data_IF_969060807821
#
_entry.id   IF_969060807821
#
_cell.length_a   1.000
_cell.length_b   1.000
_cell.length_c   1.000
_cell.angle_alpha   90.00
_cell.angle_beta   90.00
_cell.angle_gamma   90.00
#
_symmetry.space_group_name_H-M   'P 1'
#
loop_
_entity.id
_entity.type
_entity.pdbx_description
1 polymer ?
#
# COMPACT_ATOMS: atom_id res chain seq x y z
N UNK A 1 29.99 14.55 -17.09
CA UNK A 1 29.61 14.61 -16.19
C UNK A 1 28.53 13.70 -16.37
N UNK A 2 27.67 13.16 -15.27
CA UNK A 2 26.42 12.74 -15.80
C UNK A 2 25.72 13.88 -15.84
N UNK A 3 24.61 14.14 -16.68
CA UNK A 3 23.69 15.46 -16.40
C UNK A 3 22.33 15.18 -15.73
N UNK A 4 21.98 14.49 -14.69
CA UNK A 4 21.19 14.33 -13.79
C UNK A 4 19.89 14.78 -14.34
N UNK A 5 19.50 14.79 -15.19
CA UNK A 5 18.50 16.05 -15.89
C UNK A 5 16.90 15.16 -14.98
N UNK A 6 16.91 15.51 -14.08
CA UNK A 6 15.43 15.06 -13.48
C UNK A 6 14.55 16.17 -13.76
N UNK A 7 15.14 17.28 -14.39
CA UNK A 7 14.20 17.86 -14.86
C UNK A 7 13.65 17.33 -16.32
N UNK A 8 13.86 16.77 -17.10
CA UNK A 8 13.14 16.35 -18.46
C UNK A 8 12.19 14.75 -17.99
N UNK A 9 10.97 15.45 -18.13
CA UNK A 9 10.30 14.43 -18.05
C UNK A 9 10.19 13.26 -18.94
N UNK A 10 10.89 13.06 -19.67
CA UNK A 10 11.64 12.17 -20.43
C UNK A 10 12.11 10.68 -19.67
N UNK A 11 12.79 11.18 -18.63
CA UNK A 11 13.90 10.53 -18.06
C UNK A 11 12.83 9.68 -17.20
N UNK A 12 11.95 10.08 -17.15
CA UNK A 12 11.37 9.57 -15.56
C UNK A 12 10.46 8.20 -16.86
N UNK A 13 9.96 8.55 -17.91
CA UNK A 13 9.16 7.10 -18.93
C UNK A 13 10.55 6.23 -19.59
N UNK A 14 11.84 6.86 -19.00
CA UNK A 14 12.98 5.76 -19.78
C UNK A 14 12.93 4.76 -18.89
N UNK A 15 12.88 4.83 -17.26
CA UNK A 15 12.83 4.10 -16.28
C UNK A 15 11.92 2.88 -15.83
N UNK A 16 11.62 2.25 -17.43
CA UNK A 16 10.87 1.43 -18.18
C UNK A 16 11.54 -0.53 -17.54
N UNK A 17 12.73 0.02 -17.26
CA UNK A 17 13.06 -1.46 -16.56
C UNK A 17 12.61 -1.99 -15.08
N UNK A 18 12.52 -0.47 -14.20
CA UNK A 18 12.12 -0.92 -13.26
C UNK A 18 10.56 -1.27 -13.27
N UNK A 19 9.56 -0.75 -13.98
CA UNK A 19 8.33 -1.03 -14.39
C UNK A 19 8.18 -2.56 -14.85
N UNK A 20 9.21 -3.22 -15.72
CA UNK A 20 9.07 -4.30 -15.90
C UNK A 20 8.96 -5.58 -15.28
N UNK A 21 10.28 -4.99 -14.51
CA UNK A 21 10.62 -5.96 -12.93
C UNK A 21 9.66 -5.90 -12.30
N UNK A 22 9.07 -4.75 -11.73
CA UNK A 22 7.68 -5.04 -10.68
C UNK A 22 6.93 -5.77 -11.45
N UNK A 23 6.00 -5.26 -12.74
CA UNK A 23 5.00 -6.34 -13.10
C UNK A 23 5.86 -7.75 -13.17
N UNK A 24 6.61 -8.17 -13.61
CA UNK A 24 7.23 -9.66 -13.41
C UNK A 24 7.09 -10.21 -11.79
N UNK A 25 7.72 -9.28 -11.11
CA UNK A 25 7.81 -9.79 -9.48
C UNK A 25 5.75 -10.18 -9.23
N UNK A 26 5.06 -9.17 -9.84
CA UNK A 26 3.57 -8.84 -9.50
C UNK A 26 3.02 -9.85 -10.10
N UNK A 27 2.74 -10.87 -11.17
CA UNK A 27 2.98 -11.52 -11.95
C UNK A 27 2.60 -12.81 -11.17
N UNK A 28 4.34 -13.02 -11.30
CA UNK A 28 4.63 -14.51 -11.07
C UNK A 28 4.65 -14.75 -9.53
N UNK A 29 4.54 -13.81 -8.67
CA UNK A 29 4.87 -13.73 -7.10
C UNK A 29 3.52 -13.67 -6.30
N UNK A 30 2.80 -12.21 -6.68
CA UNK A 30 1.79 -11.59 -5.90
C UNK A 30 0.96 -11.97 -6.36
N UNK A 31 0.08 -12.07 -7.74
CA UNK A 31 -0.64 -12.50 -8.06
C UNK A 31 -1.40 -13.91 -7.96
N UNK A 32 -0.17 -14.65 -7.83
CA UNK A 32 -1.21 -16.20 -7.19
C UNK A 32 -1.55 -16.32 -6.24
N UNK A 33 -1.27 -15.83 -5.29
CA UNK A 33 -1.31 -15.60 -3.81
C UNK A 33 -3.05 -14.98 -3.49
N UNK A 34 -3.09 -13.72 -4.55
CA UNK A 34 -4.10 -13.07 -4.00
C UNK A 34 -5.40 -13.62 -4.83
N UNK A 35 -4.95 -14.73 -6.13
CA UNK A 35 -6.20 -15.22 -6.74
C UNK A 35 -6.78 -16.19 -6.43
N UNK A 36 -5.97 -17.19 -5.26
CA UNK A 36 -6.46 -18.32 -4.42
C UNK A 36 -7.16 -17.55 -3.50
N UNK A 37 -8.45 -17.85 -3.17
CA UNK A 37 -9.50 -17.31 -2.34
C UNK A 37 -8.88 -17.96 -0.98
N UNK A 38 -8.31 -18.95 -0.59
CA UNK A 38 -7.69 -19.33 0.35
C UNK A 38 -6.68 -18.78 0.87
N UNK A 39 -5.71 -18.71 -0.12
CA UNK A 39 -4.54 -17.64 0.24
C UNK A 39 -5.15 -16.11 0.59
N UNK A 40 -5.50 -15.56 -0.11
CA UNK A 40 -6.29 -14.27 -0.12
C UNK A 40 -6.59 -14.08 0.76
N UNK A 41 -7.50 -14.81 1.83
CA UNK A 41 -8.32 -15.13 2.81
C UNK A 41 -7.35 -15.03 4.53
N UNK A 42 -6.21 -16.07 3.75
CA UNK A 42 -5.24 -15.93 5.42
C UNK A 42 -4.62 -14.52 5.39
N UNK A 43 -4.35 -13.94 4.12
CA UNK A 43 -3.20 -12.89 4.36
C UNK A 43 -4.57 -11.47 4.79
N UNK A 44 -5.48 -11.73 4.29
CA UNK A 44 -6.30 -10.51 4.92
C UNK A 44 -6.74 -10.75 6.46
N UNK A 45 -6.67 -11.83 6.89
CA UNK A 45 -7.34 -11.84 8.65
C UNK A 45 -5.46 -11.74 8.98
N UNK A 46 -4.91 -11.82 8.68
CA UNK A 46 -3.39 -11.53 9.27
C UNK A 46 -3.13 -10.31 9.30
N UNK A 47 -3.48 -9.82 7.99
CA UNK A 47 -3.45 -7.99 8.09
C UNK A 47 -4.20 -7.38 9.18
N UNK A 48 -5.43 -8.44 9.26
CA UNK A 48 -6.75 -7.56 10.06
C UNK A 48 -6.33 -7.86 11.72
N UNK A 49 -5.53 -8.85 11.86
CA UNK A 49 -5.01 -9.19 13.17
C UNK A 49 -4.21 -7.82 13.43
N UNK A 50 -2.86 -7.84 12.70
CA UNK A 50 -1.43 -6.56 13.17
C UNK A 50 -1.93 -5.96 12.06
N UNK A 51 -2.28 -4.84 11.42
CA UNK A 51 -2.47 -3.92 10.38
C UNK A 51 -0.91 -3.37 10.19
N UNK A 52 -0.08 -2.69 11.64
CA UNK A 52 0.77 -2.25 11.76
C UNK A 52 2.27 -2.70 12.28
N UNK A 53 1.88 -4.08 12.78
CA UNK A 53 2.93 -4.84 13.19
C UNK A 53 3.38 -4.22 14.85
N UNK A 54 3.84 -4.90 15.55
CA UNK A 54 3.77 -4.56 17.11
C UNK A 54 5.44 -4.55 17.14
N UNK A 55 6.06 -3.52 17.59
CA UNK A 55 7.54 -3.17 18.03
C UNK A 55 8.05 -4.34 19.31
N UNK A 56 8.90 -5.06 19.38
CA UNK A 56 8.86 -5.33 20.77
C UNK A 56 8.65 -4.19 22.13
N UNK A 57 7.69 -5.28 23.30
CA UNK A 57 7.05 -4.83 24.70
C UNK A 57 7.73 -5.62 25.82
N UNK A 58 7.48 -5.08 26.76
CA UNK A 58 7.78 -5.95 28.30
C UNK A 58 6.71 -6.87 27.97
N UNK A 59 5.59 -7.46 27.47
CA UNK A 59 4.97 -8.24 27.63
C UNK A 59 4.46 -8.88 26.33
N UNK A 60 5.47 -7.92 25.26
CA UNK A 60 4.64 -9.29 23.98
C UNK A 60 6.30 -8.64 23.30
N UNK A 61 6.35 -10.24 22.46
CA UNK A 61 7.59 -9.96 21.39
C UNK A 61 6.89 -8.77 20.31
N UNK A 62 7.99 -8.91 19.43
CA UNK A 62 8.19 -8.26 17.97
C UNK A 62 6.81 -9.28 17.33
N UNK A 63 5.94 -8.48 16.61
CA UNK A 63 5.19 -9.14 16.02
C UNK A 63 5.44 -8.58 14.23
N UNK A 64 5.87 -9.47 13.63
CA UNK A 64 5.86 -9.89 12.24
C UNK A 64 5.34 -10.55 11.27
N UNK A 65 4.99 -9.44 10.55
CA UNK A 65 4.11 -10.20 9.29
C UNK A 65 4.51 -11.65 8.49
N UNK A 66 4.09 -12.28 7.97
CA UNK A 66 4.67 -13.48 7.41
C UNK A 66 5.14 -13.02 5.67
N UNK A 67 6.17 -13.36 5.57
CA UNK A 67 6.83 -12.97 4.02
C UNK A 67 6.04 -12.63 3.46
N UNK A 68 4.94 -13.80 3.43
CA UNK A 68 3.92 -13.38 1.80
C UNK A 68 3.08 -12.46 1.87
N UNK A 69 3.00 -11.80 3.17
CA UNK A 69 1.86 -10.52 3.75
C UNK A 69 2.90 -9.09 3.61
N UNK A 70 4.38 -9.41 4.00
CA UNK A 70 5.54 -8.32 3.23
C UNK A 70 6.23 -7.92 2.43
N UNK A 71 5.75 -9.25 1.58
CA UNK A 71 6.08 -9.01 -0.26
C UNK A 71 4.85 -8.29 -0.46
N UNK A 72 3.70 -8.59 -0.14
CA UNK A 72 2.37 -7.75 -0.83
C UNK A 72 2.51 -6.34 -0.23
N UNK A 73 2.73 -6.38 0.85
CA UNK A 73 2.84 -4.73 1.50
C UNK A 73 3.94 -4.03 0.84
N UNK A 74 4.90 -4.77 -0.05
CA UNK A 74 5.29 -3.68 0.07
C UNK A 74 5.71 -3.81 -1.41
N UNK A 75 4.68 -4.69 -2.40
CA UNK A 75 4.06 -4.19 -3.71
C UNK A 75 3.30 -2.70 -3.40
N UNK A 76 2.48 -2.90 -2.72
CA UNK A 76 1.14 -2.14 -2.50
C UNK A 76 2.26 -0.87 -1.92
N UNK A 77 2.93 -0.62 -1.54
CA UNK A 77 3.53 0.70 -0.83
C UNK A 77 4.50 1.45 -2.25
N UNK A 78 4.59 0.49 -3.35
CA UNK A 78 5.50 0.64 -4.30
C UNK A 78 4.23 1.58 -5.53
N UNK A 79 3.99 2.78 -5.46
CA UNK A 79 2.71 3.21 -5.93
C UNK A 79 3.10 4.66 -6.64
N UNK A 80 2.03 5.14 -7.33
CA UNK A 80 2.58 6.37 -7.67
C UNK A 80 1.76 7.60 -6.61
N UNK A 81 2.85 8.43 -6.59
CA UNK A 81 2.37 9.86 -5.54
C UNK A 81 0.84 9.96 -5.51
N UNK A 82 0.38 10.34 -6.97
CA UNK A 82 -1.20 10.71 -7.58
C UNK A 82 -1.91 9.71 -6.57
N UNK A 83 -3.09 10.05 -6.03
CA UNK A 83 -3.77 8.76 -5.89
C UNK A 83 -3.62 8.26 -4.65
N UNK A 84 -2.39 8.29 -3.94
CA UNK A 84 -2.27 7.55 -3.04
C UNK A 84 -3.27 7.28 -1.81
N UNK A 85 -3.56 6.32 -1.51
CA UNK A 85 -3.59 6.17 0.07
C UNK A 85 -2.97 6.38 1.16
N UNK A 86 -3.58 7.02 2.44
CA UNK A 86 -2.97 7.28 3.29
C UNK A 86 -4.24 7.68 4.74
N UNK A 87 -3.38 7.59 5.86
CA UNK A 87 -4.18 7.53 7.14
C UNK A 87 -3.81 9.43 7.34
N UNK A 88 -5.37 9.92 7.70
CA UNK A 88 -4.95 11.55 8.09
C UNK A 88 -5.88 11.15 9.25
N UNK A 89 -5.27 12.11 10.75
CA UNK A 89 -5.56 11.92 11.71
C UNK A 89 -6.35 13.18 12.40
N UNK A 90 -7.97 13.22 12.07
CA UNK A 90 -8.39 14.63 12.48
C UNK A 90 -8.53 14.73 13.74
N UNK A 91 -8.80 13.33 14.78
CA UNK A 91 -8.39 13.38 16.19
C UNK A 91 -7.71 12.17 16.60
N UNK A 92 -6.96 12.72 17.40
CA UNK A 92 -6.30 11.63 18.07
C UNK A 92 -7.07 10.08 18.67
N UNK A 93 -7.17 9.35 18.28
CA UNK A 93 -7.61 8.29 18.99
C UNK A 93 -9.04 8.25 19.01
N UNK A 94 -9.75 9.09 17.97
CA UNK A 94 -11.19 9.22 17.64
C UNK A 94 -11.60 9.37 16.52
N UNK A 95 -11.00 10.09 15.63
CA UNK A 95 -11.32 10.14 14.30
C UNK A 95 -10.01 9.92 13.33
N UNK A 96 -10.08 8.55 12.58
CA UNK A 96 -8.79 8.66 11.59
C UNK A 96 -9.76 8.59 10.13
N UNK A 97 -9.03 9.27 9.26
CA UNK A 97 -9.50 9.58 7.66
C UNK A 97 -8.54 8.65 7.00
N UNK A 98 -8.97 8.53 5.75
CA UNK A 98 -8.42 7.83 4.39
C UNK A 98 -8.01 9.26 3.76
N UNK A 99 -6.91 10.01 3.45
CA UNK A 99 -6.92 10.59 2.64
C UNK A 99 -6.43 9.93 1.46
N UNK A 100 -6.63 11.05 0.56
CA UNK A 100 -6.14 11.00 -1.35
C UNK A 100 -4.89 11.72 -1.14
N UNK A 101 -4.27 11.52 -2.08
CA UNK A 101 -2.97 12.64 -2.48
C UNK A 101 -3.09 13.21 -3.74
N UNK A 102 -2.73 14.05 -3.92
CA UNK A 102 -3.42 14.65 -5.50
C UNK A 102 -1.96 14.51 -6.47
N UNK A 103 -0.86 14.33 -5.39
CA UNK A 103 1.14 13.88 -6.02
C UNK A 103 1.21 15.43 -6.46
N UNK A 104 0.48 16.45 -6.48
CA UNK A 104 1.29 17.66 -6.61
C UNK A 104 2.08 18.14 -4.88
N UNK A 105 3.06 19.04 -5.52
CA UNK A 105 3.73 19.31 -4.02
C UNK A 105 3.07 20.59 -3.49
N UNK A 106 2.87 20.84 -2.37
CA UNK A 106 1.84 21.77 -1.55
C UNK A 106 0.42 21.94 -2.08
N UNK A 107 -0.02 20.62 -2.51
CA UNK A 107 -1.71 20.86 -2.89
C UNK A 107 -1.81 19.75 -1.24
N UNK A 108 -3.29 19.88 -0.67
CA UNK A 108 -3.42 19.63 0.13
C UNK A 108 -4.05 18.02 0.10
N UNK A 109 -4.14 17.18 0.78
CA UNK A 109 -5.13 15.52 0.58
C UNK A 109 -6.52 15.81 0.82
N UNK A 110 -6.69 15.26 -0.35
CA UNK A 110 -8.42 14.80 -0.53
C UNK A 110 -8.66 13.78 0.89
N UNK A 111 -9.72 14.47 2.00
CA UNK A 111 -10.21 14.05 3.06
C UNK A 111 -11.51 13.16 2.69
N UNK A 112 -11.36 11.68 3.04
CA UNK A 112 -12.80 11.19 2.41
C UNK A 112 -13.53 11.11 3.61
N UNK A 113 -15.01 10.89 3.12
CA UNK A 113 -15.79 10.81 4.47
C UNK A 113 -15.87 9.73 5.31
N UNK A 114 -14.81 8.74 5.12
CA UNK A 114 -14.82 7.18 5.66
C UNK A 114 -14.19 7.49 6.78
N UNK A 115 -14.83 7.32 8.45
CA UNK A 115 -14.03 7.67 9.23
C UNK A 115 -13.75 6.36 10.09
N UNK A 116 -12.65 6.21 10.84
CA UNK A 116 -12.32 5.07 11.50
C UNK A 116 -11.95 5.67 13.19
N UNK A 117 -12.61 5.04 14.30
CA UNK A 117 -12.00 5.07 15.30
C UNK A 117 -10.78 4.82 15.91
N UNK A 118 -9.78 4.01 15.02
CA UNK A 118 -8.52 3.81 15.85
C UNK A 118 -7.58 3.87 13.97
N UNK A 119 -6.32 3.81 14.28
CA UNK A 119 -5.50 3.80 13.50
C UNK A 119 -5.60 2.51 12.45
N UNK A 120 -5.21 1.59 13.76
CA UNK A 120 -5.76 0.30 13.08
C UNK A 120 -6.49 0.23 11.93
N UNK A 121 -7.76 0.21 12.15
CA UNK A 121 -9.18 0.13 11.77
C UNK A 121 -8.75 0.75 10.20
N UNK A 122 -8.18 2.05 9.70
CA UNK A 122 -8.05 2.54 9.35
C UNK A 122 -6.61 2.00 8.40
N UNK A 123 -5.89 1.80 8.92
CA UNK A 123 -4.79 0.97 8.03
C UNK A 123 -5.03 -0.28 7.21
N UNK A 124 -6.16 -0.91 7.95
CA UNK A 124 -6.78 -2.08 7.73
C UNK A 124 -7.30 -1.90 6.30
N UNK A 125 -8.44 -1.00 6.28
CA UNK A 125 -9.59 -0.24 5.24
C UNK A 125 -8.65 -0.10 4.46
N UNK A 126 -7.17 0.63 4.27
CA UNK A 126 -6.72 0.99 3.13
C UNK A 126 -5.87 0.17 2.11
N UNK A 127 -5.32 -0.85 3.40
CA UNK A 127 -5.36 -2.32 2.67
C UNK A 127 -5.77 -2.88 1.87
N UNK A 128 -7.54 -3.28 2.31
CA UNK A 128 -8.21 -4.18 1.20
C UNK A 128 -8.43 -2.80 0.25
N UNK A 129 -8.57 -1.71 0.23
CA UNK A 129 -8.79 -1.02 -0.80
C UNK A 129 -7.51 -1.12 -1.70
N UNK A 130 -6.52 -1.22 -1.55
CA UNK A 130 -4.94 -1.28 -2.26
C UNK A 130 -5.52 -2.52 -3.24
N UNK A 131 -5.61 -3.66 -2.44
CA UNK A 131 -5.71 -5.00 -2.70
C UNK A 131 -6.48 -5.34 -4.22
N UNK A 132 -7.57 -4.82 -3.91
CA UNK A 132 -8.54 -4.84 -4.70
C UNK A 132 -7.99 -3.47 -5.96
N UNK A 133 -7.28 -2.72 -6.15
CA UNK A 133 -7.40 -1.97 -6.95
C UNK A 133 -6.27 -2.70 -7.64
N UNK A 134 -5.14 -3.27 -7.21
CA UNK A 134 -4.19 -3.85 -7.45
C UNK A 134 -4.84 -5.28 -8.84
N UNK A 135 -6.20 -5.75 -7.79
CA UNK A 135 -6.33 -6.94 -8.57
C UNK A 135 -7.37 -6.54 -9.91
N UNK A 136 -8.02 -5.35 -9.93
CA UNK A 136 -9.03 -4.94 -10.73
C UNK A 136 -7.57 -4.43 -11.85
N UNK A 137 -6.75 -3.84 -11.44
CA UNK A 137 -5.05 -3.18 -12.52
C UNK A 137 -4.64 -4.51 -13.43
N UNK A 138 -4.82 -5.89 -12.33
CA UNK A 138 -4.45 -6.80 -13.99
C UNK A 138 -5.82 -8.29 -14.30
N UNK A 139 -7.14 -7.54 -13.92
CA UNK A 139 -8.14 -8.51 -14.23
C UNK A 139 -8.05 -8.61 -15.70
N UNK A 140 -7.50 -7.99 -16.10
CA UNK A 140 -7.62 -8.47 -18.33
C UNK A 140 -6.48 -9.50 -18.32
N UNK A 141 -6.28 -9.63 -17.63
CA UNK A 141 -4.44 -11.08 -17.70
C UNK A 141 -4.66 -12.06 -17.37
#
# INVERSE_FOLDING_TARGET
MADYSYKDPSNVALNKGHKHTDDFITKKYILPMLRDPKKLKELIEEHRATPIGRAATKDHGVVQHSKDLIALLDKLRRGSLTGKLLIVCLKMHEDYRIGITTGVRGEPVEITDESYSSQEACEHAIFLKRVNKLLEQYSGE
#
